data_IF_006042448140
#
_entry.id   IF_006042448140
#
_cell.length_a   1.000
_cell.length_b   1.000
_cell.length_c   1.000
_cell.angle_alpha   90.00
_cell.angle_beta   90.00
_cell.angle_gamma   90.00
#
_symmetry.space_group_name_H-M   'P 1'
#
loop_
_entity.id
_entity.type
_entity.pdbx_description
1 polymer ?
#
# COMPACT_ATOMS: atom_id res chain seq x y z
N UNK A 1 28.46 -26.18 25.56
CA UNK A 1 27.07 -26.50 26.46
C UNK A 1 26.47 -25.27 26.92
N UNK A 2 26.06 -24.75 26.01
CA UNK A 2 25.31 -23.05 26.91
C UNK A 2 24.13 -23.73 27.47
N UNK A 3 23.83 -23.32 28.83
CA UNK A 3 22.65 -23.52 29.76
C UNK A 3 21.36 -22.47 29.02
N UNK A 4 20.56 -23.15 28.21
CA UNK A 4 19.08 -22.46 27.81
C UNK A 4 18.77 -22.38 29.18
N UNK A 5 18.44 -21.30 29.37
CA UNK A 5 17.88 -20.33 30.56
C UNK A 5 16.40 -21.21 30.58
N UNK A 6 15.56 -21.63 30.83
CA UNK A 6 14.61 -21.71 31.25
C UNK A 6 13.52 -20.09 30.30
N UNK A 7 12.71 -20.99 29.58
CA UNK A 7 11.92 -19.61 28.81
C UNK A 7 10.41 -19.48 29.34
N UNK A 8 9.66 -18.44 29.39
CA UNK A 8 8.25 -18.17 30.25
C UNK A 8 7.52 -19.15 29.45
N UNK A 9 6.79 -20.06 29.84
CA UNK A 9 5.75 -20.94 28.98
C UNK A 9 4.12 -20.75 29.93
N UNK A 10 3.09 -20.73 28.88
CA UNK A 10 2.08 -20.77 29.69
C UNK A 10 0.91 -21.69 28.50
N UNK A 11 -0.37 -21.95 29.57
CA UNK A 11 -0.91 -22.22 28.82
C UNK A 11 -2.45 -21.57 28.92
N UNK A 12 -2.82 -21.53 27.66
CA UNK A 12 -4.30 -20.56 27.16
C UNK A 12 -5.84 -21.10 27.00
N UNK A 13 -6.63 -21.27 27.96
CA UNK A 13 -8.48 -21.56 27.57
C UNK A 13 -8.81 -20.69 26.64
N UNK A 14 -8.66 -20.76 25.66
CA UNK A 14 -9.86 -19.83 24.37
C UNK A 14 -10.93 -19.78 24.59
N UNK A 15 -11.84 -21.08 25.36
CA UNK A 15 -13.22 -20.31 25.52
C UNK A 15 -13.69 -19.63 26.86
N UNK A 16 -12.43 -20.06 28.00
CA UNK A 16 -12.59 -19.33 28.98
C UNK A 16 -11.80 -17.75 29.51
N UNK A 17 -11.19 -17.51 27.97
CA UNK A 17 -10.19 -16.40 28.36
C UNK A 17 -9.58 -16.36 29.08
N UNK A 18 -9.08 -17.56 29.74
CA UNK A 18 -7.91 -17.88 31.01
C UNK A 18 -6.41 -18.08 30.64
N UNK A 19 -5.47 -18.12 32.05
CA UNK A 19 -4.32 -18.35 31.94
C UNK A 19 -4.59 -20.41 32.82
N UNK A 20 -4.39 -21.31 32.54
CA UNK A 20 -4.69 -22.28 33.24
C UNK A 20 -3.76 -23.07 33.68
N UNK A 21 -2.62 -22.58 33.12
CA UNK A 21 -1.24 -23.30 33.85
C UNK A 21 0.04 -22.07 33.10
N UNK A 22 1.15 -21.97 33.90
CA UNK A 22 2.40 -21.14 33.58
C UNK A 22 3.42 -22.07 34.50
N UNK A 23 4.67 -21.87 33.54
CA UNK A 23 6.30 -22.38 34.55
C UNK A 23 6.62 -21.57 35.56
N UNK A 24 7.49 -21.41 36.03
CA UNK A 24 8.27 -20.41 37.17
C UNK A 24 8.32 -19.05 36.37
N UNK A 25 8.77 -19.40 35.40
CA UNK A 25 9.26 -18.24 34.75
C UNK A 25 8.14 -17.37 33.91
N UNK A 26 7.17 -17.63 33.81
CA UNK A 26 5.57 -17.65 32.73
C UNK A 26 4.78 -17.19 34.27
N UNK A 27 5.17 -17.01 35.32
CA UNK A 27 4.62 -16.52 36.73
C UNK A 27 5.12 -15.59 36.90
N UNK A 28 6.55 -15.21 36.59
CA UNK A 28 7.24 -14.01 36.77
C UNK A 28 6.93 -13.08 35.58
N UNK A 29 6.51 -13.59 34.47
CA UNK A 29 6.68 -12.41 33.16
C UNK A 29 5.15 -12.20 33.29
N UNK A 30 4.08 -12.83 33.81
CA UNK A 30 2.81 -12.30 34.66
C UNK A 30 2.82 -11.53 35.41
N UNK A 31 3.51 -11.45 35.74
CA UNK A 31 3.60 -10.74 37.36
C UNK A 31 3.29 -11.47 38.80
N UNK A 32 2.83 -12.63 38.55
CA UNK A 32 1.95 -13.26 39.45
C UNK A 32 2.77 -14.24 40.57
N UNK A 33 2.38 -14.36 41.55
CA UNK A 33 3.30 -15.11 42.68
C UNK A 33 2.95 -16.87 42.42
N UNK A 34 1.92 -16.97 42.06
CA UNK A 34 1.68 -18.30 42.47
C UNK A 34 0.44 -18.57 41.12
N UNK A 35 0.17 -19.95 40.80
CA UNK A 35 -0.45 -20.68 40.11
C UNK A 35 -2.15 -20.08 39.74
N UNK A 36 -2.54 -19.95 41.35
CA UNK A 36 -3.73 -20.07 41.65
C UNK A 36 -4.08 -18.04 41.16
N UNK A 37 -3.71 -17.62 41.47
CA UNK A 37 -3.29 -16.39 41.29
C UNK A 37 -3.25 -16.10 39.50
N UNK A 38 -3.24 -16.73 39.22
CA UNK A 38 -2.31 -16.59 37.32
C UNK A 38 -4.30 -17.36 36.65
N UNK A 39 -4.60 -18.33 37.21
CA UNK A 39 -5.72 -19.20 36.97
C UNK A 39 -7.10 -18.06 37.45
N UNK A 40 -6.90 -17.58 38.57
CA UNK A 40 -8.23 -16.33 39.06
C UNK A 40 -8.01 -15.32 37.75
N UNK A 41 -7.16 -15.10 37.29
CA UNK A 41 -6.69 -13.72 36.20
C UNK A 41 -8.04 -13.73 35.32
N UNK A 42 -8.72 -13.18 34.94
CA UNK A 42 -9.98 -12.65 34.04
C UNK A 42 -9.58 -11.94 33.30
N UNK A 43 -9.45 -12.18 31.48
CA UNK A 43 -9.34 -11.31 30.26
C UNK A 43 -10.96 -11.25 30.12
N UNK A 44 -11.11 -9.84 29.57
CA UNK A 44 -12.15 -9.61 29.17
C UNK A 44 -12.24 -9.83 27.64
N UNK A 45 -13.40 -9.97 27.25
CA UNK A 45 -14.03 -10.21 25.83
C UNK A 45 -13.00 -9.24 24.86
N UNK A 46 -12.69 -7.70 25.56
CA UNK A 46 -11.90 -6.87 24.77
C UNK A 46 -10.16 -7.10 24.75
N UNK A 47 -9.98 -7.39 26.11
CA UNK A 47 -8.38 -7.33 26.51
C UNK A 47 -7.63 -7.97 25.09
N UNK A 48 -6.33 -7.08 25.18
CA UNK A 48 -5.37 -7.05 24.28
C UNK A 48 -4.63 -8.58 24.01
N UNK A 49 -4.28 -9.11 25.42
CA UNK A 49 -3.75 -10.03 25.23
C UNK A 49 -4.69 -11.58 24.61
N UNK A 50 -5.94 -11.28 24.95
CA UNK A 50 -7.11 -12.51 24.45
C UNK A 50 -7.17 -12.38 22.99
N UNK A 51 -7.60 -11.15 22.59
CA UNK A 51 -7.32 -10.85 21.11
C UNK A 51 -6.23 -11.48 20.26
N UNK A 52 -4.90 -11.19 20.86
CA UNK A 52 -3.61 -11.72 20.20
C UNK A 52 -3.43 -13.21 20.37
N UNK A 53 -3.98 -13.40 21.32
CA UNK A 53 -4.32 -15.37 21.20
C UNK A 53 -5.01 -15.42 20.40
N UNK A 54 -5.96 -15.43 20.49
CA UNK A 54 -7.29 -15.54 19.46
C UNK A 54 -7.06 -15.64 17.91
N UNK A 55 -6.36 -14.29 17.30
CA UNK A 55 -5.43 -14.11 16.35
C UNK A 55 -4.36 -14.95 16.02
N UNK A 56 -3.65 -15.52 16.80
CA UNK A 56 -2.78 -16.72 16.63
C UNK A 56 -3.49 -18.24 16.49
N UNK A 57 -4.09 -18.49 17.22
CA UNK A 57 -5.50 -19.63 17.21
C UNK A 57 -6.13 -19.63 15.34
N UNK A 58 -6.30 -18.43 15.22
CA UNK A 58 -6.93 -18.46 13.59
C UNK A 58 -5.77 -18.50 12.39
N UNK A 59 -4.98 -18.23 12.48
CA UNK A 59 -3.60 -18.04 11.65
C UNK A 59 -3.20 -20.18 11.98
N UNK A 60 -3.17 -20.22 13.17
CA UNK A 60 -2.54 -21.90 13.20
C UNK A 60 -3.26 -23.11 12.49
N UNK A 61 -4.90 -23.02 12.89
CA UNK A 61 -5.71 -23.98 13.02
C UNK A 61 -6.14 -25.06 13.55
N UNK A 62 -6.61 -25.53 13.75
CA UNK A 62 -7.11 -27.01 14.53
C UNK A 62 -5.63 -28.03 14.46
N UNK A 63 -4.92 -27.83 15.55
CA UNK A 63 -4.25 -28.82 15.87
C UNK A 63 -2.40 -28.65 14.80
N UNK A 64 -2.72 -26.88 14.49
CA UNK A 64 -1.08 -26.32 14.34
C UNK A 64 -0.46 -25.93 15.29
N UNK A 65 0.98 -26.20 14.60
CA UNK A 65 1.84 -25.46 15.60
C UNK A 65 2.48 -24.15 14.68
N UNK A 66 2.44 -23.06 15.57
CA UNK A 66 3.09 -21.84 14.84
C UNK A 66 4.46 -20.89 15.33
N UNK A 67 4.74 -20.09 14.84
CA UNK A 67 5.52 -19.42 15.53
C UNK A 67 6.05 -18.00 15.09
N UNK A 68 5.87 -16.99 16.15
CA UNK A 68 5.80 -15.19 15.59
C UNK A 68 5.80 -14.59 16.80
N UNK A 69 5.93 -13.22 16.39
CA UNK A 69 5.93 -12.13 17.48
C UNK A 69 4.03 -12.56 17.88
N UNK A 70 4.13 -11.99 19.43
CA UNK A 70 2.89 -11.66 20.19
C UNK A 70 3.07 -10.74 20.90
N UNK A 71 2.04 -9.72 21.07
CA UNK A 71 2.34 -8.95 22.21
C UNK A 71 1.34 -8.88 23.09
N UNK A 72 1.37 -9.15 24.45
CA UNK A 72 0.77 -9.45 25.77
C UNK A 72 1.25 -8.38 26.29
N UNK A 73 0.05 -8.12 27.41
CA UNK A 73 -0.03 -7.36 28.40
C UNK A 73 0.13 -8.08 30.10
N UNK A 74 1.40 -8.49 30.46
CA UNK A 74 1.12 -9.68 31.39
C UNK A 74 0.91 -8.69 32.74
N UNK A 75 1.39 -7.72 33.08
CA UNK A 75 1.24 -6.48 34.20
C UNK A 75 0.58 -5.03 33.47
N UNK A 76 -0.19 -5.65 32.82
CA UNK A 76 -0.92 -4.50 32.32
C UNK A 76 -0.14 -3.39 31.30
N UNK A 77 1.09 -3.71 31.06
CA UNK A 77 1.37 -2.81 30.13
C UNK A 77 1.72 -3.86 28.69
N UNK A 78 2.11 -3.82 27.33
CA UNK A 78 2.31 -4.33 26.14
C UNK A 78 3.73 -4.93 26.20
N UNK A 79 4.09 -6.02 26.15
CA UNK A 79 5.31 -6.75 26.22
C UNK A 79 5.70 -7.86 24.58
N UNK A 80 6.76 -7.26 23.79
CA UNK A 80 6.59 -7.92 22.96
C UNK A 80 7.60 -9.11 22.83
N UNK A 81 6.55 -10.37 22.48
CA UNK A 81 7.76 -11.89 22.65
C UNK A 81 7.46 -12.33 21.67
N UNK A 82 8.62 -12.83 20.97
CA UNK A 82 8.71 -14.35 20.02
C UNK A 82 8.21 -15.41 20.68
N UNK A 83 6.87 -16.05 19.83
CA UNK A 83 6.50 -16.97 21.24
C UNK A 83 5.99 -18.59 19.92
N UNK A 84 6.60 -19.79 20.30
CA UNK A 84 6.21 -20.92 19.67
C UNK A 84 4.53 -21.30 20.24
N UNK A 85 3.76 -21.42 19.58
CA UNK A 85 2.84 -21.59 19.79
C UNK A 85 1.81 -23.65 19.62
N UNK A 86 1.78 -23.87 19.94
CA UNK A 86 0.96 -25.42 19.37
C UNK A 86 -0.53 -25.51 20.53
N UNK A 87 -1.69 -25.40 19.30
CA UNK A 87 -2.51 -25.96 19.74
C UNK A 87 -3.02 -27.38 19.85
N UNK A 88 -3.74 -27.98 21.24
CA UNK A 88 -3.89 -29.15 21.36
C UNK A 88 -5.26 -29.28 22.01
N UNK A 89 -5.67 -30.42 21.82
CA UNK A 89 -6.73 -30.92 22.79
C UNK A 89 -6.52 -31.77 23.81
N UNK A 90 -6.98 -30.90 25.55
CA UNK A 90 -7.01 -31.66 26.45
C UNK A 90 -8.06 -32.81 27.03
N UNK A 91 -7.42 -33.29 27.56
CA UNK A 91 -7.70 -34.48 28.12
C UNK A 91 -9.38 -34.45 28.40
N UNK A 92 -9.48 -33.37 28.72
CA UNK A 92 -11.42 -32.62 29.28
C UNK A 92 -11.73 -32.65 27.91
N UNK A 93 -11.53 -32.80 26.37
CA UNK A 93 -12.18 -32.44 25.04
C UNK A 93 -11.70 -31.27 24.83
N UNK A 94 -11.17 -30.42 25.78
CA UNK A 94 -11.29 -29.07 25.07
C UNK A 94 -9.55 -28.42 24.62
N UNK A 95 -10.10 -26.99 23.64
CA UNK A 95 -8.53 -26.84 22.90
C UNK A 95 -8.16 -25.46 24.04
N UNK A 96 -6.62 -25.98 23.89
CA UNK A 96 -5.67 -25.29 24.80
C UNK A 96 -4.33 -24.81 23.66
N UNK A 97 -4.29 -23.83 24.08
CA UNK A 97 -3.19 -22.71 23.36
C UNK A 97 -1.51 -23.06 24.20
N UNK A 98 -0.60 -23.81 24.15
CA UNK A 98 0.88 -24.13 24.84
C UNK A 98 1.21 -22.45 23.85
N UNK A 99 1.81 -21.60 25.00
CA UNK A 99 2.38 -20.90 24.30
C UNK A 99 4.02 -20.58 24.98
N UNK A 100 5.02 -21.13 24.45
CA UNK A 100 6.57 -20.49 24.71
C UNK A 100 7.37 -19.34 24.51
N UNK A 101 7.48 -18.54 25.09
CA UNK A 101 8.13 -16.91 24.98
C UNK A 101 9.36 -17.23 24.72
N UNK A 102 9.89 -16.40 23.81
CA UNK A 102 11.39 -16.26 23.64
C UNK A 102 11.64 -14.80 22.95
N UNK A 103 12.69 -13.80 23.04
CA UNK A 103 12.93 -12.32 23.02
C UNK A 103 11.99 -11.80 23.32
N UNK A 104 11.49 -11.84 24.76
CA UNK A 104 10.61 -11.12 25.74
C UNK A 104 11.65 -9.59 25.83
N UNK A 105 10.84 -8.68 24.92
CA UNK A 105 11.17 -7.20 25.11
C UNK A 105 9.97 -6.54 25.15
N UNK A 106 10.16 -5.51 26.56
CA UNK A 106 9.35 -4.22 26.19
C UNK A 106 9.30 -3.61 24.90
N UNK A 107 8.01 -3.26 24.61
CA UNK A 107 8.08 -2.33 23.17
C UNK A 107 9.20 -1.03 23.62
N UNK A 108 9.84 -1.15 22.14
CA UNK A 108 10.71 0.24 22.44
C UNK A 108 9.81 1.19 22.47
N UNK A 109 9.85 1.70 23.56
CA UNK A 109 8.62 2.95 24.16
C UNK A 109 9.72 4.27 23.83
N UNK A 110 10.35 4.31 23.63
CA UNK A 110 10.85 5.63 22.45
C UNK A 110 10.41 5.25 21.12
N UNK A 111 10.23 4.03 20.52
CA UNK A 111 10.06 3.66 19.08
C UNK A 111 8.30 4.60 19.14
N UNK A 112 7.62 3.81 19.90
CA UNK A 112 6.19 3.56 20.47
C UNK A 112 6.03 5.13 20.71
N UNK A 113 7.01 5.98 21.04
CA UNK A 113 6.69 7.43 21.77
C UNK A 113 6.84 8.20 20.32
N UNK A 114 7.94 8.09 19.57
CA UNK A 114 8.40 8.93 18.10
C UNK A 114 7.22 8.41 17.21
N UNK A 115 6.48 7.38 17.07
CA UNK A 115 5.25 6.85 16.14
C UNK A 115 4.44 7.77 16.79
N UNK A 116 3.82 8.03 18.21
CA UNK A 116 2.61 8.36 18.71
C UNK A 116 2.57 9.86 18.03
N UNK A 117 4.26 10.55 18.70
CA UNK A 117 3.95 12.44 18.14
C UNK A 117 4.02 12.18 16.98
N UNK A 118 4.53 11.51 15.85
CA UNK A 118 4.42 11.55 14.48
C UNK A 118 2.89 11.66 14.12
N UNK A 119 2.29 10.56 14.75
CA UNK A 119 0.81 10.38 14.56
C UNK A 119 0.19 11.63 15.23
N UNK A 120 0.31 12.43 16.21
CA UNK A 120 -0.45 13.18 16.73
C UNK A 120 -0.28 14.55 16.06
N UNK A 121 1.28 14.65 15.58
CA UNK A 121 1.61 16.01 14.91
C UNK A 121 1.15 16.11 13.55
N UNK A 122 0.38 14.85 12.70
CA UNK A 122 0.42 15.03 11.37
C UNK A 122 -1.21 15.65 11.79
N UNK A 123 -0.85 16.74 10.41
CA UNK A 123 -2.05 17.86 10.23
C UNK A 123 -3.34 17.36 9.44
N UNK A 124 -3.07 16.05 8.94
CA UNK A 124 -4.60 15.76 8.33
C UNK A 124 -5.13 14.77 9.87
N UNK A 125 -6.35 14.46 9.52
CA UNK A 125 -7.09 13.70 10.53
C UNK A 125 -6.84 11.90 9.94
N UNK A 126 -6.12 11.24 11.52
CA UNK A 126 -5.87 10.13 11.07
C UNK A 126 -6.49 9.41 12.25
N UNK A 127 -7.27 8.34 12.13
CA UNK A 127 -7.77 7.06 13.32
C UNK A 127 -7.31 5.84 12.71
N UNK A 128 -6.90 5.10 13.88
CA UNK A 128 -6.46 3.64 13.59
C UNK A 128 -7.98 3.10 14.54
N UNK A 129 -8.12 2.08 13.85
CA UNK A 129 -9.34 0.97 13.97
C UNK A 129 -9.35 -0.45 14.13
N UNK A 130 -10.02 -1.32 15.12
CA UNK A 130 -9.52 -2.32 14.69
C UNK A 130 -10.39 -2.95 13.60
N UNK A 131 -10.17 -4.57 13.34
CA UNK A 131 -11.14 -5.31 12.53
C UNK A 131 -12.42 -5.03 12.73
N UNK A 132 -13.02 -4.77 13.81
CA UNK A 132 -14.40 -4.90 13.99
C UNK A 132 -15.09 -3.29 13.73
N UNK A 133 -13.93 -2.44 13.61
CA UNK A 133 -14.01 -0.95 13.62
C UNK A 133 -14.32 -0.20 14.99
N UNK A 134 -13.65 -0.49 15.77
CA UNK A 134 -13.41 0.28 17.25
C UNK A 134 -12.32 1.06 17.29
N UNK A 135 -13.02 2.13 17.39
CA UNK A 135 -11.40 3.24 17.46
C UNK A 135 -10.84 2.58 18.68
N UNK A 136 -9.70 2.76 17.56
CA UNK A 136 -7.96 2.41 18.55
C UNK A 136 -6.79 3.32 19.28
N UNK A 137 -6.90 4.49 18.25
CA UNK A 137 -6.28 5.77 18.44
C UNK A 137 -6.94 6.93 17.44
N UNK A 138 -6.75 8.12 17.62
CA UNK A 138 -6.76 9.24 16.85
C UNK A 138 -5.86 10.47 17.33
N UNK A 139 -5.52 11.14 16.12
CA UNK A 139 -4.47 12.13 15.86
C UNK A 139 -5.34 13.58 16.86
N UNK A 140 -4.51 14.97 16.54
CA UNK A 140 -5.17 15.49 17.18
C UNK A 140 -6.11 16.53 16.23
N UNK A 141 -5.44 16.60 14.92
CA UNK A 141 -6.80 17.14 13.51
C UNK A 141 -7.75 15.96 13.19
N UNK A 142 -8.07 14.83 13.87
CA UNK A 142 -9.11 14.01 13.39
C UNK A 142 -10.29 14.02 14.67
N UNK A 143 -9.69 14.46 15.77
CA UNK A 143 -10.17 14.92 17.43
C UNK A 143 -10.77 16.62 17.06
N UNK A 144 -10.47 17.21 16.42
CA UNK A 144 -11.13 18.63 15.68
C UNK A 144 -11.87 18.37 14.64
N UNK A 145 -11.72 17.11 13.59
CA UNK A 145 -12.35 17.07 12.25
C UNK A 145 -14.14 16.20 12.94
N UNK A 146 -13.61 15.27 13.87
CA UNK A 146 -15.24 14.53 14.40
C UNK A 146 -15.47 15.04 15.48
N UNK A 147 -16.57 14.33 16.01
CA UNK A 147 -17.31 14.81 17.36
C UNK A 147 -17.13 14.05 18.50
N UNK A 148 -16.86 14.14 19.44
CA UNK A 148 -16.40 13.61 20.48
C UNK A 148 -17.38 12.69 20.92
N UNK A 149 -17.28 11.66 20.37
CA UNK A 149 -18.25 9.99 20.89
C UNK A 149 -17.18 8.71 20.66
N UNK A 150 -18.09 7.65 21.04
CA UNK A 150 -17.40 6.30 21.09
C UNK A 150 -17.12 6.50 19.75
N UNK A 151 -16.71 7.09 18.66
CA UNK A 151 -17.39 6.55 17.68
C UNK A 151 -16.23 5.43 16.50
N UNK A 152 -16.46 5.00 16.35
CA UNK A 152 -16.12 3.69 15.69
C UNK A 152 -16.39 3.92 14.39
N UNK A 153 -15.34 3.31 13.28
CA UNK A 153 -14.96 3.60 11.96
C UNK A 153 -16.42 3.84 11.25
N UNK A 154 -17.52 2.82 11.46
CA UNK A 154 -19.31 2.99 10.66
C UNK A 154 -19.69 3.75 11.26
N UNK A 155 -19.98 4.52 12.63
CA UNK A 155 -20.58 5.92 13.01
C UNK A 155 -20.04 7.27 12.23
N UNK A 156 -18.94 6.98 11.69
CA UNK A 156 -18.55 8.00 10.82
C UNK A 156 -18.63 8.24 9.43
N UNK A 157 -19.68 7.44 8.85
CA UNK A 157 -20.81 7.12 7.81
C UNK A 157 -21.84 8.02 7.97
N UNK A 158 -22.42 8.92 6.78
CA UNK A 158 -24.04 8.97 7.15
C UNK A 158 -24.48 7.95 6.82
N UNK A 159 -23.80 7.03 5.47
CA UNK A 159 -24.67 5.62 5.40
C UNK A 159 -23.21 4.36 5.96
N UNK A 160 -23.96 4.34 7.53
CA UNK A 160 -23.72 2.68 8.24
C UNK A 160 -22.99 1.82 6.48
N UNK A 161 -23.67 1.64 5.63
CA UNK A 161 -23.24 0.43 5.04
C UNK A 161 -22.17 0.70 3.92
N UNK A 162 -21.77 2.06 3.79
CA UNK A 162 -20.72 2.22 3.15
C UNK A 162 -19.69 2.56 3.96
N UNK A 163 -19.63 2.67 5.41
CA UNK A 163 -18.55 2.05 6.14
C UNK A 163 -18.13 0.92 6.31
N UNK A 164 -19.37 0.35 6.78
CA UNK A 164 -18.67 -1.25 6.53
C UNK A 164 -18.49 -2.30 5.59
N UNK A 165 -19.02 -1.48 4.24
CA UNK A 165 -18.21 -2.44 3.22
C UNK A 165 -16.62 -1.43 3.01
N UNK A 166 -16.37 -0.13 3.60
CA UNK A 166 -14.87 0.10 3.18
C UNK A 166 -14.14 -0.43 4.14
N UNK A 167 -14.35 -0.96 5.39
CA UNK A 167 -13.35 -1.87 6.31
C UNK A 167 -13.63 -2.90 5.54
N UNK A 168 -14.94 -3.67 5.29
CA UNK A 168 -14.30 -5.19 4.78
C UNK A 168 -13.55 -5.25 3.31
N UNK A 169 -13.45 -4.18 2.42
CA UNK A 169 -13.32 -4.25 1.28
C UNK A 169 -11.41 -4.07 1.83
N UNK A 170 -11.15 -3.07 3.24
CA UNK A 170 -9.94 -3.18 3.19
C UNK A 170 -9.23 -4.37 3.97
N UNK A 171 -9.85 -4.92 4.67
CA UNK A 171 -9.59 -6.27 6.06
C UNK A 171 -8.95 -7.33 4.28
N UNK A 172 -9.84 -7.39 3.54
CA UNK A 172 -9.56 -8.46 2.60
C UNK A 172 -8.37 -8.10 1.57
N UNK A 173 -8.53 -6.35 1.08
CA UNK A 173 -8.00 -6.24 -0.03
C UNK A 173 -6.43 -5.22 0.35
N UNK A 174 -6.37 -5.21 1.52
CA UNK A 174 -5.36 -4.24 1.98
C UNK A 174 -5.09 -3.05 1.91
N UNK A 175 -6.20 -2.01 1.07
CA UNK A 175 -5.97 -0.77 0.95
C UNK A 175 -7.90 -0.22 0.23
N UNK A 176 -8.02 1.03 0.67
CA UNK A 176 -9.42 1.45 0.37
C UNK A 176 -9.22 3.04 0.00
N UNK A 177 -9.56 3.59 -1.39
CA UNK A 177 -9.93 5.03 -0.92
C UNK A 177 -11.24 5.74 -1.76
N UNK A 178 -12.60 6.29 -1.29
CA UNK A 178 -13.29 6.68 -1.80
C UNK A 178 -13.78 8.58 -1.35
N UNK A 179 -14.28 8.91 -1.94
CA UNK A 179 -15.22 10.04 -1.71
C UNK A 179 -16.43 9.25 -0.71
N UNK A 180 -16.79 9.62 0.18
CA UNK A 180 -17.71 9.73 1.13
C UNK A 180 -18.29 10.69 2.00
N UNK A 181 -19.65 10.58 2.38
CA UNK A 181 -20.33 11.28 3.19
C UNK A 181 -20.24 10.93 4.37
N UNK A 182 -19.42 12.28 4.91
CA UNK A 182 -18.99 11.40 6.89
C UNK A 182 -19.73 12.46 7.82
N UNK A 183 -19.73 12.18 9.04
CA UNK A 183 -20.82 13.03 10.21
C UNK A 183 -19.45 13.52 10.69
N UNK A 184 -18.86 14.39 10.48
CA UNK A 184 -18.07 15.64 11.20
C UNK A 184 -18.54 16.43 12.07
N UNK A 185 -17.48 16.82 12.57
CA UNK A 185 -17.85 17.77 13.91
C UNK A 185 -19.03 18.93 13.66
N UNK A 186 -18.90 19.42 12.47
CA UNK A 186 -20.06 20.17 12.42
C UNK A 186 -21.09 19.88 11.45
N UNK A 187 -21.46 18.39 11.30
CA UNK A 187 -22.65 18.26 10.85
C UNK A 187 -21.80 17.13 9.47
N UNK A 188 -22.71 16.53 8.48
CA UNK A 188 -22.77 16.22 7.46
C UNK A 188 -21.76 16.53 6.78
N UNK A 189 -20.72 16.30 6.03
CA UNK A 189 -19.35 16.42 5.44
C UNK A 189 -19.06 15.64 4.16
N UNK A 190 -17.77 16.03 3.16
CA UNK A 190 -17.53 15.41 2.13
C UNK A 190 -16.30 15.00 2.35
N UNK A 191 -15.94 13.55 2.55
CA UNK A 191 -14.56 13.82 2.95
C UNK A 191 -14.05 12.72 2.00
N UNK A 192 -12.77 12.48 1.48
CA UNK A 192 -11.65 10.80 0.74
C UNK A 192 -11.35 10.37 2.36
N UNK A 193 -12.08 9.32 2.09
CA UNK A 193 -11.69 8.61 3.26
C UNK A 193 -10.46 7.13 2.81
N UNK A 194 -9.54 7.15 2.82
CA UNK A 194 -8.54 6.09 2.49
C UNK A 194 -7.93 5.39 3.43
N UNK A 195 -8.38 4.22 3.67
CA UNK A 195 -7.84 3.58 4.55
C UNK A 195 -6.79 2.32 4.20
N UNK A 196 -5.93 2.14 5.06
CA UNK A 196 -4.76 0.63 4.62
C UNK A 196 -4.89 -0.25 5.61
N UNK A 197 -4.42 -1.55 5.56
CA UNK A 197 -4.67 -2.26 6.78
C UNK A 197 -3.15 -2.09 7.22
N UNK A 198 -2.93 -2.54 8.59
CA UNK A 198 -1.66 -2.95 8.94
C UNK A 198 -1.78 -3.44 10.38
N UNK A 199 -0.86 -3.83 10.78
CA UNK A 199 -0.58 -4.48 12.08
C UNK A 199 -0.68 -3.47 13.64
N UNK A 200 -1.58 -3.20 14.01
CA UNK A 200 -1.67 -2.44 15.39
C UNK A 200 0.10 -2.29 15.88
N UNK A 201 0.79 -1.41 16.19
CA UNK A 201 2.22 -1.16 16.60
C UNK A 201 2.28 -1.64 18.46
N UNK A 202 1.33 -1.42 19.01
CA UNK A 202 1.10 -1.82 20.67
C UNK A 202 0.36 -3.56 20.71
N UNK A 203 0.00 -4.18 19.54
CA UNK A 203 -0.69 -4.94 20.09
C UNK A 203 -0.39 -6.75 18.78
N UNK A 204 -0.31 -5.66 17.56
CA UNK A 204 0.10 -6.91 16.43
C UNK A 204 -0.83 -7.27 15.66
N UNK A 205 -2.45 -6.79 16.54
CA UNK A 205 -3.47 -7.70 15.70
C UNK A 205 -3.72 -7.09 15.28
N UNK A 206 -4.44 -6.78 13.69
CA UNK A 206 -5.10 -6.91 12.39
C UNK A 206 -5.67 -5.40 13.03
N UNK A 207 -5.24 -4.03 12.60
CA UNK A 207 -5.92 -3.11 12.45
C UNK A 207 -5.92 -2.05 10.81
N UNK A 208 -6.71 -1.24 10.98
CA UNK A 208 -6.57 0.05 9.65
C UNK A 208 -6.46 1.14 10.26
N UNK A 209 -5.39 1.42 9.67
CA UNK A 209 -5.28 3.10 9.62
C UNK A 209 -6.44 4.29 8.83
N UNK A 210 -6.93 5.12 9.07
CA UNK A 210 -8.18 5.64 7.94
C UNK A 210 -7.17 7.24 8.42
N UNK A 211 -7.38 7.80 7.22
CA UNK A 211 -7.13 9.47 7.12
C UNK A 211 -8.60 9.64 6.08
N UNK A 212 -9.29 10.90 6.82
CA UNK A 212 -10.10 11.55 6.17
C UNK A 212 -9.83 13.20 5.84
N UNK A 213 -9.78 12.98 4.59
CA UNK A 213 -9.57 14.44 4.07
C UNK A 213 -10.63 15.41 3.81
N UNK A 214 -10.92 16.53 4.31
CA UNK A 214 -12.26 17.34 4.29
C UNK A 214 -12.09 18.12 2.76
N UNK A 215 -13.23 17.73 2.13
CA UNK A 215 -13.60 18.60 0.58
C UNK A 215 -14.14 19.64 0.46
N UNK A 216 -14.93 19.72 2.15
CA UNK A 216 -15.81 21.11 2.06
C UNK A 216 -15.59 22.39 2.36
N UNK A 217 -13.80 22.89 2.18
CA UNK A 217 -13.73 23.98 2.46
C UNK A 217 -12.73 24.09 1.19
N UNK A 218 -13.23 24.02 -0.41
CA UNK A 218 -12.88 24.24 -1.74
C UNK A 218 -14.49 24.95 -2.40
N UNK A 219 -14.36 26.54 -2.25
CA UNK A 219 -15.24 26.93 -3.34
C UNK A 219 -15.35 25.78 -4.55
N UNK A 220 -16.88 25.98 -4.69
CA UNK A 220 -16.56 25.10 -6.55
C UNK A 220 -15.79 26.45 -7.24
N UNK A 221 -14.94 25.69 -8.13
CA UNK A 221 -13.82 26.26 -8.79
C UNK A 221 -14.51 27.03 -9.84
N UNK A 222 -14.43 28.74 -9.95
CA UNK A 222 -14.80 29.45 -10.86
C UNK A 222 -14.07 29.19 -11.87
N UNK A 223 -14.52 29.54 -12.95
CA UNK A 223 -13.63 29.41 -14.27
C UNK A 223 -12.50 30.41 -14.38
N UNK A 224 -12.35 31.04 -13.77
CA UNK A 224 -11.11 32.20 -13.05
C UNK A 224 -10.09 31.62 -12.55
N UNK A 225 -10.19 30.62 -11.82
CA UNK A 225 -9.32 30.04 -10.75
C UNK A 225 -8.59 28.44 -11.08
N UNK A 226 -9.24 27.77 -12.68
CA UNK A 226 -8.99 26.58 -13.05
C UNK A 226 -7.52 27.27 -13.74
N UNK A 227 -6.81 28.71 -13.52
CA UNK A 227 -5.34 28.98 -13.67
C UNK A 227 -4.15 29.07 -12.92
N UNK A 228 -4.88 29.15 -11.20
CA UNK A 228 -4.02 29.45 -10.56
C UNK A 228 -2.82 28.43 -10.24
N UNK A 229 -1.50 28.49 -10.70
CA UNK A 229 -0.77 27.66 -10.26
C UNK A 229 -0.59 27.41 -8.34
N UNK A 230 -0.79 28.01 -7.19
CA UNK A 230 -0.69 27.82 -6.12
C UNK A 230 -1.81 26.95 -6.01
N UNK A 231 -2.93 26.78 -6.23
CA UNK A 231 -3.44 25.47 -6.15
C UNK A 231 -3.44 24.03 -6.10
N UNK A 232 -2.78 24.35 -7.47
CA UNK A 232 -2.02 23.21 -7.99
C UNK A 232 -0.81 22.78 -7.14
N UNK A 233 -0.09 23.90 -6.80
CA UNK A 233 1.62 23.55 -6.37
C UNK A 233 1.28 22.77 -5.02
N UNK A 234 -0.34 23.58 -4.00
CA UNK A 234 -0.19 23.14 -2.78
C UNK A 234 -0.93 21.29 -2.52
N UNK A 235 -1.59 21.16 -3.92
CA UNK A 235 -2.33 19.48 -3.98
C UNK A 235 -1.24 18.60 -3.99
N UNK A 236 -0.05 19.25 -5.07
CA UNK A 236 1.29 18.47 -5.36
C UNK A 236 2.37 18.55 -4.14
N UNK A 237 2.20 19.50 -3.41
CA UNK A 237 2.98 19.25 -2.24
C UNK A 237 2.23 18.03 -1.18
N UNK A 238 1.04 18.12 -1.13
CA UNK A 238 0.40 17.17 -0.57
C UNK A 238 0.90 15.61 -1.10
N UNK A 239 0.04 15.68 -1.82
CA UNK A 239 0.07 14.10 -2.86
C UNK A 239 1.35 13.81 -3.13
N UNK A 240 2.80 14.60 -2.71
CA UNK A 240 4.70 14.16 -2.90
C UNK A 240 4.48 13.49 -1.22
N UNK A 241 4.08 14.41 -0.30
CA UNK A 241 4.45 14.08 1.03
C UNK A 241 3.75 12.66 1.48
N UNK A 242 3.22 12.09 0.92
CA UNK A 242 2.15 10.70 1.46
C UNK A 242 3.24 9.72 1.15
N UNK A 243 3.87 9.37 -0.41
CA UNK A 243 5.04 9.00 -0.52
C UNK A 243 6.52 9.15 0.14
N UNK A 244 6.72 10.59 0.61
CA UNK A 244 7.95 10.91 1.08
C UNK A 244 7.56 10.40 2.36
N UNK A 245 6.52 10.41 3.57
CA UNK A 245 6.39 10.09 4.49
C UNK A 245 6.60 8.50 4.86
N UNK A 246 6.12 7.79 3.79
CA UNK A 246 6.09 5.67 3.65
C UNK A 246 7.28 5.76 3.39
N UNK A 247 8.17 6.22 2.48
CA UNK A 247 9.64 6.01 2.38
C UNK A 247 10.67 6.16 3.30
N UNK A 248 10.37 7.50 3.90
CA UNK A 248 10.91 7.68 5.28
C UNK A 248 11.07 6.63 6.41
N UNK A 249 9.47 6.67 6.64
CA UNK A 249 9.19 5.44 7.49
C UNK A 249 9.44 4.35 7.24
N UNK A 250 9.64 3.95 6.35
CA UNK A 250 10.10 2.21 6.11
C UNK A 250 11.61 2.40 6.08
N UNK A 251 12.32 3.35 5.52
CA UNK A 251 14.04 3.22 5.21
C UNK A 251 14.22 3.87 6.92
N UNK A 252 13.47 4.25 7.85
CA UNK A 252 13.66 3.93 9.22
C UNK A 252 13.18 2.83 9.96
N UNK A 253 12.57 2.32 9.53
CA UNK A 253 12.43 0.51 10.18
C UNK A 253 13.94 0.09 9.71
N UNK A 254 14.17 -0.07 7.99
CA UNK A 254 14.99 -0.68 7.67
C UNK A 254 17.09 -0.18 8.87
N UNK A 255 17.11 0.88 8.51
CA UNK A 255 17.87 1.31 9.37
C UNK A 255 17.69 1.13 10.90
N UNK A 256 16.88 1.26 11.60
CA UNK A 256 16.72 0.52 13.25
C UNK A 256 16.94 -0.34 13.85
N UNK A 257 16.00 -1.44 12.76
CA UNK A 257 16.20 -2.82 13.02
C UNK A 257 17.39 -3.61 12.33
N UNK A 258 18.48 -2.88 11.57
CA UNK A 258 19.79 -3.29 11.64
C UNK A 258 19.98 -4.32 11.17
N UNK A 259 20.65 -5.79 11.92
CA UNK A 259 21.12 -6.90 11.36
C UNK A 259 19.61 -7.86 11.74
N UNK A 260 18.88 -7.34 12.93
CA UNK A 260 17.67 -8.22 13.67
C UNK A 260 16.43 -8.48 12.52
N UNK A 261 16.72 -7.47 11.58
CA UNK A 261 15.71 -7.73 10.73
C UNK A 261 15.75 -9.03 9.57
N UNK A 262 14.88 -9.93 9.49
CA UNK A 262 14.45 -11.11 8.30
C UNK A 262 14.97 -10.50 7.08
N UNK A 263 15.47 -11.18 6.41
CA UNK A 263 15.61 -10.63 4.81
C UNK A 263 14.45 -10.49 4.18
N UNK A 264 13.14 -11.32 4.30
CA UNK A 264 12.50 -11.06 4.02
C UNK A 264 11.58 -9.99 4.04
N UNK A 265 11.38 -9.87 5.12
CA UNK A 265 10.64 -8.36 5.99
C UNK A 265 11.63 -7.17 5.17
N UNK A 266 13.15 -7.04 5.04
CA UNK A 266 13.71 -6.17 4.47
C UNK A 266 13.18 -5.88 3.48
N UNK A 267 13.59 -7.11 2.49
CA UNK A 267 12.49 -7.27 0.80
C UNK A 267 11.73 -6.23 0.74
N UNK A 268 10.48 -6.63 1.54
CA UNK A 268 9.48 -6.03 1.91
C UNK A 268 9.38 -4.95 2.05
N UNK A 269 9.85 -4.23 3.09
CA UNK A 269 9.99 -2.98 2.79
C UNK A 269 10.98 -2.13 2.01
N UNK A 270 12.04 -2.71 1.55
CA UNK A 270 12.65 -2.27 0.45
C UNK A 270 11.44 -2.00 -1.06
N UNK A 271 10.94 -2.89 -0.72
CA UNK A 271 10.10 -3.08 -2.03
C UNK A 271 8.82 -1.78 -1.95
N UNK A 272 8.54 -1.55 -0.44
CA UNK A 272 7.48 -0.93 -0.47
C UNK A 272 8.12 0.55 -0.40
N UNK A 273 9.77 0.99 -0.11
CA UNK A 273 9.96 2.27 -0.47
C UNK A 273 10.34 2.28 -1.94
N UNK A 274 10.26 0.86 -2.91
CA UNK A 274 10.47 1.35 -4.02
C UNK A 274 9.72 1.57 -4.63
N UNK A 275 8.24 1.09 -4.26
CA UNK A 275 6.54 1.69 -4.76
C UNK A 275 6.22 3.26 -4.69
N UNK A 276 6.97 3.20 -3.44
CA UNK A 276 6.59 4.81 -2.67
C UNK A 276 7.65 5.94 -3.19
N UNK A 277 8.51 5.44 -3.74
CA UNK A 277 9.58 6.26 -4.92
C UNK A 277 9.57 6.28 -6.08
N UNK A 278 8.59 5.03 -6.77
CA UNK A 278 8.13 5.23 -8.19
C UNK A 278 6.92 6.06 -8.44
N UNK A 279 6.12 5.87 -7.35
CA UNK A 279 4.90 7.02 -7.22
C UNK A 279 5.22 8.21 -6.63
N UNK A 280 6.21 8.69 -5.89
CA UNK A 280 6.84 10.04 -6.10
C UNK A 280 7.73 10.75 -7.05
N UNK A 281 8.32 9.80 -8.28
CA UNK A 281 8.76 9.86 -9.16
C UNK A 281 7.62 10.24 -10.18
N UNK A 282 6.26 9.67 -10.12
CA UNK A 282 5.42 9.74 -11.06
C UNK A 282 4.62 11.12 -10.67
N UNK A 283 4.36 11.55 -9.30
CA UNK A 283 3.76 12.42 -9.03
C UNK A 283 4.92 14.15 -9.32
N UNK A 284 6.24 14.06 -9.40
CA UNK A 284 6.99 14.75 -9.85
C UNK A 284 6.81 15.07 -11.27
N UNK A 285 6.58 13.89 -12.02
CA UNK A 285 6.81 13.98 -13.58
C UNK A 285 5.41 14.81 -13.82
N UNK A 286 3.68 14.39 -13.38
CA UNK A 286 2.96 15.20 -12.89
C UNK A 286 3.31 16.77 -12.44
N UNK A 287 4.15 17.04 -11.59
CA UNK A 287 4.07 18.43 -11.49
C UNK A 287 4.84 19.06 -12.85
N UNK A 288 5.88 18.18 -13.37
CA UNK A 288 6.44 18.61 -14.62
C UNK A 288 5.81 19.19 -15.57
N UNK A 289 4.35 17.90 -15.64
CA UNK A 289 3.89 17.92 -17.11
C UNK A 289 2.61 19.23 -16.63
N UNK A 290 2.27 19.65 -15.48
CA UNK A 290 1.33 20.50 -14.97
C UNK A 290 1.85 21.56 -15.08
N UNK A 291 3.01 22.25 -14.72
CA UNK A 291 3.65 23.29 -14.66
C UNK A 291 4.31 24.03 -15.81
N UNK A 292 2.91 24.50 -16.70
CA UNK A 292 3.67 25.47 -16.68
C UNK A 292 2.44 25.87 -18.33
N UNK A 293 1.30 27.05 -18.25
CA UNK A 293 0.66 28.22 -19.12
C UNK A 293 1.93 28.74 -19.51
N UNK A 294 2.84 28.72 -20.49
CA UNK A 294 3.89 29.66 -20.94
C UNK A 294 5.06 29.40 -20.82
N UNK A 295 5.39 27.82 -20.40
CA UNK A 295 6.44 27.57 -20.38
C UNK A 295 7.31 27.07 -21.77
N UNK A 296 8.01 27.53 -22.59
CA UNK A 296 8.46 26.79 -24.01
C UNK A 296 8.61 25.16 -23.90
N UNK A 297 8.44 23.91 -24.36
CA UNK A 297 8.15 23.04 -24.84
C UNK A 297 9.71 22.86 -24.55
N UNK A 298 11.04 23.19 -25.02
CA UNK A 298 12.07 23.52 -24.99
C UNK A 298 12.67 23.33 -23.18
N UNK A 299 11.80 23.63 -22.16
CA UNK A 299 12.69 23.40 -20.85
C UNK A 299 12.07 21.97 -20.27
N UNK A 300 11.23 21.20 -20.85
CA UNK A 300 11.07 19.92 -20.77
C UNK A 300 12.67 18.66 -20.85
N UNK A 301 13.70 19.41 -21.97
CA UNK A 301 14.65 18.67 -22.36
C UNK A 301 15.38 18.68 -20.88
N UNK A 302 15.62 18.04 -20.04
CA UNK A 302 16.29 17.17 -19.02
C UNK A 302 17.07 16.33 -19.63
N UNK A 303 18.44 16.65 -19.77
CA UNK A 303 19.53 15.82 -21.01
C UNK A 303 19.27 16.10 -22.31
N UNK A 304 19.81 16.50 -23.01
CA UNK A 304 19.69 17.28 -24.24
C UNK A 304 19.16 16.07 -25.49
N UNK A 305 18.35 16.63 -26.18
CA UNK A 305 17.88 15.72 -27.22
C UNK A 305 18.72 15.36 -27.99
N UNK A 306 18.65 14.04 -28.32
CA UNK A 306 19.90 13.42 -29.06
C UNK A 306 19.26 12.02 -29.92
N UNK A 307 19.83 11.78 -30.46
CA UNK A 307 19.50 10.15 -31.08
C UNK A 307 19.63 9.19 -30.46
N UNK A 308 18.49 8.50 -30.25
CA UNK A 308 17.92 7.38 -29.07
C UNK A 308 18.15 6.13 -30.26
N UNK A 309 18.79 5.18 -30.09
CA UNK A 309 18.81 4.01 -29.78
C UNK A 309 17.52 2.97 -29.84
N UNK A 310 16.32 2.78 -30.65
CA UNK A 310 15.32 2.37 -30.17
C UNK A 310 15.18 0.93 -29.87
N UNK A 311 16.14 0.44 -30.38
CA UNK A 311 16.34 -1.01 -30.17
C UNK A 311 17.15 -1.53 -29.11
N UNK A 312 18.24 -0.73 -28.88
CA UNK A 312 19.12 -0.78 -27.71
C UNK A 312 18.44 -0.82 -25.86
N UNK A 313 16.86 0.60 -26.31
CA UNK A 313 16.27 1.28 -25.39
C UNK A 313 15.40 -0.03 -24.98
N UNK A 314 14.37 -0.56 -26.28
CA UNK A 314 13.41 -1.93 -26.43
C UNK A 314 14.16 -3.16 -25.11
N UNK A 315 15.12 -3.61 -25.55
CA UNK A 315 16.66 -4.15 -25.20
C UNK A 315 16.77 -4.13 -23.73
N UNK A 316 16.97 -2.90 -23.58
CA UNK A 316 17.09 -2.61 -21.41
C UNK A 316 15.90 -2.73 -20.94
N UNK A 317 14.66 -2.01 -21.89
CA UNK A 317 13.52 -2.20 -20.69
C UNK A 317 12.70 -3.87 -20.76
N UNK A 318 13.25 -4.58 -21.52
CA UNK A 318 12.64 -5.95 -21.55
C UNK A 318 13.97 -6.32 -20.61
N UNK A 319 15.18 -6.25 -20.29
CA UNK A 319 16.08 -6.99 -19.78
C UNK A 319 15.45 -6.56 -18.01
N UNK A 320 15.14 -4.49 -18.06
CA UNK A 320 14.29 -4.66 -16.27
C UNK A 320 13.35 -5.25 -15.92
N UNK A 321 12.04 -5.54 -16.79
CA UNK A 321 10.74 -6.13 -16.17
C UNK A 321 10.96 -7.98 -16.70
N UNK A 322 12.10 -8.22 -16.98
CA UNK A 322 12.40 -9.82 -17.26
C UNK A 322 11.70 -10.36 -15.66
N UNK A 323 12.16 -9.74 -14.93
CA UNK A 323 11.12 -10.64 -13.27
C UNK A 323 10.22 -10.76 -13.28
N UNK A 324 9.68 -9.56 -13.75
CA UNK A 324 7.71 -9.45 -13.47
C UNK A 324 7.31 -10.09 -14.68
N UNK A 325 7.89 -10.38 -15.71
CA UNK A 325 7.29 -11.17 -16.49
C UNK A 325 7.33 -12.72 -16.51
N UNK A 326 8.34 -12.78 -15.76
CA UNK A 326 8.82 -14.14 -15.24
C UNK A 326 7.95 -14.91 -14.43
N UNK A 327 7.57 -14.09 -13.02
CA UNK A 327 6.44 -13.64 -12.12
C UNK A 327 4.89 -13.72 -12.49
N UNK A 328 4.93 -13.27 -14.08
CA UNK A 328 3.37 -13.33 -14.81
C UNK A 328 3.25 -14.51 -15.12
N UNK A 329 4.34 -15.51 -15.60
CA UNK A 329 3.82 -16.82 -16.58
C UNK A 329 4.01 -16.19 -17.94
N UNK A 330 4.66 -14.87 -18.48
CA UNK A 330 4.39 -13.89 -19.85
C UNK A 330 5.93 -14.08 -20.22
N UNK A 331 6.09 -14.16 -21.43
CA UNK A 331 6.66 -14.13 -22.52
C UNK A 331 7.01 -12.99 -23.05
N UNK A 332 8.25 -11.72 -22.79
CA UNK A 332 8.26 -10.54 -23.46
C UNK A 332 9.75 -10.55 -24.29
N UNK A 333 9.30 -10.45 -25.39
CA UNK A 333 10.19 -10.25 -26.18
C UNK A 333 10.23 -9.16 -27.10
N UNK A 334 11.63 -8.77 -27.81
CA UNK A 334 11.96 -7.47 -28.58
C UNK A 334 12.25 -8.22 -29.59
N UNK A 335 11.03 -7.46 -30.80
CA UNK A 335 11.31 -8.18 -32.01
C UNK A 335 11.43 -7.03 -33.19
N UNK A 336 11.74 -6.94 -34.54
CA UNK A 336 11.72 -6.11 -35.81
C UNK A 336 13.22 -5.52 -35.43
N UNK A 337 13.56 -4.12 -35.86
CA UNK A 337 14.89 -3.35 -36.00
C UNK A 337 13.96 -2.15 -36.29
N UNK A 338 14.87 -1.21 -36.27
CA UNK A 338 14.68 0.11 -37.06
C UNK A 338 16.02 1.23 -37.38
N UNK A 339 15.74 1.58 -38.28
CA UNK A 339 16.98 2.47 -38.75
C UNK A 339 17.01 3.63 -38.51
N UNK A 340 16.20 4.27 -37.39
CA UNK A 340 15.65 5.58 -37.32
C UNK A 340 15.98 6.04 -35.77
N UNK A 341 16.89 6.86 -35.43
CA UNK A 341 17.83 7.29 -34.26
C UNK A 341 16.30 8.86 -33.93
N UNK A 342 15.64 8.62 -33.28
CA UNK A 342 14.95 9.91 -33.07
C UNK A 342 15.18 10.77 -32.20
N UNK A 343 15.60 11.89 -32.89
CA UNK A 343 16.12 12.66 -31.51
C UNK A 343 15.07 13.56 -30.30
N UNK A 344 14.86 12.92 -29.29
CA UNK A 344 14.42 13.20 -28.39
C UNK A 344 15.52 12.84 -26.62
N UNK A 345 14.30 12.95 -26.12
CA UNK A 345 14.82 12.99 -24.58
C UNK A 345 14.63 11.41 -23.86
N UNK A 346 15.52 10.81 -24.41
CA UNK A 346 15.86 9.23 -24.22
C UNK A 346 14.99 8.93 -22.55
N UNK A 347 15.32 9.87 -22.05
CA UNK A 347 15.05 9.12 -20.37
C UNK A 347 13.02 9.27 -20.52
N UNK A 348 12.73 10.23 -21.00
CA UNK A 348 11.08 10.69 -21.49
C UNK A 348 10.59 9.70 -22.46
N UNK A 349 11.49 8.74 -23.52
CA UNK A 349 11.20 7.45 -24.16
C UNK A 349 10.88 6.14 -23.37
N UNK A 350 12.37 6.39 -22.45
CA UNK A 350 12.66 4.97 -21.88
C UNK A 350 11.22 5.24 -20.91
N UNK A 351 10.69 6.03 -20.20
CA UNK A 351 9.60 5.96 -19.18
C UNK A 351 8.01 6.33 -20.11
N UNK A 352 8.13 6.23 -21.14
CA UNK A 352 6.63 5.82 -21.83
C UNK A 352 6.95 4.42 -21.88
N UNK A 353 8.09 3.80 -22.70
CA UNK A 353 7.87 2.36 -22.78
C UNK A 353 7.87 1.31 -21.65
N UNK A 354 8.70 1.36 -20.91
CA UNK A 354 8.32 1.24 -19.10
C UNK A 354 6.79 1.40 -18.89
N UNK A 355 5.93 1.66 -19.14
CA UNK A 355 5.10 2.44 -18.50
C UNK A 355 3.72 1.43 -19.29
N UNK A 356 4.09 1.72 -20.73
CA UNK A 356 3.19 0.86 -21.09
C UNK A 356 3.43 -0.75 -21.27
N UNK A 357 5.19 -1.28 -21.17
CA UNK A 357 5.25 -2.80 -20.73
C UNK A 357 4.77 -3.24 -19.62
N UNK A 358 5.14 -2.33 -18.58
CA UNK A 358 4.51 -2.59 -16.90
C UNK A 358 3.05 -2.59 -17.42
N UNK A 359 1.77 -1.72 -18.09
CA UNK A 359 0.88 -1.99 -18.00
C UNK A 359 0.47 -3.53 -18.69
N UNK A 360 1.03 -3.54 -20.19
CA UNK A 360 0.68 -5.19 -20.48
C UNK A 360 1.19 -6.39 -19.47
N UNK A 361 2.11 -6.12 -18.86
CA UNK A 361 2.55 -7.54 -18.11
C UNK A 361 1.65 -7.09 -16.43
N UNK A 362 0.98 -6.68 -16.57
CA UNK A 362 -0.09 -6.22 -15.28
C UNK A 362 -1.32 -6.71 -15.54
N UNK A 363 -1.66 -5.72 -16.60
CA UNK A 363 -3.40 -5.99 -17.59
C UNK A 363 -3.26 -7.52 -18.22
N UNK A 364 -2.53 -7.33 -19.27
CA UNK A 364 -2.48 -8.57 -20.37
C UNK A 364 -2.35 -9.80 -20.41
N UNK A 365 -2.58 -10.12 -18.93
CA UNK A 365 -2.42 -11.58 -18.44
C UNK A 365 -3.07 -12.83 -18.73
N UNK A 366 -2.61 -13.45 -19.74
CA UNK A 366 -3.42 -15.13 -19.90
C UNK A 366 -1.97 -15.90 -19.87
N UNK A 367 -2.60 -17.06 -19.26
CA UNK A 367 -1.58 -18.22 -19.10
C UNK A 367 -1.15 -18.18 -20.36
N UNK A 368 0.30 -18.52 -20.48
CA UNK A 368 1.53 -18.95 -21.68
C UNK A 368 1.22 -17.42 -22.76
N UNK A 369 0.69 -15.79 -22.61
CA UNK A 369 0.33 -15.00 -22.87
C UNK A 369 2.00 -14.27 -23.47
N UNK A 370 1.84 -13.66 -24.39
CA UNK A 370 3.33 -12.71 -24.62
C UNK A 370 2.94 -11.22 -25.09
N UNK A 371 3.92 -10.39 -24.14
CA UNK A 371 4.33 -8.87 -24.70
C UNK A 371 4.95 -8.70 -25.45
N UNK A 372 5.25 -8.42 -26.35
CA UNK A 372 6.09 -7.94 -27.79
C UNK A 372 6.17 -6.59 -27.87
N UNK A 373 7.45 -6.46 -27.78
CA UNK A 373 8.35 -4.62 -28.11
C UNK A 373 8.47 -4.93 -29.50
N UNK A 374 7.75 -4.54 -30.53
CA UNK A 374 8.27 -4.45 -31.91
C UNK A 374 8.66 -3.34 -32.79
N UNK A 375 9.80 -3.05 -33.33
CA UNK A 375 10.06 -1.97 -34.22
C UNK A 375 9.73 -2.46 -35.88
N UNK A 376 9.03 -1.14 -35.72
CA UNK A 376 9.11 -0.84 -37.39
C UNK A 376 9.37 0.23 -38.41
N UNK A 377 9.97 -0.24 -39.12
CA UNK A 377 11.15 0.39 -40.30
C UNK A 377 10.53 1.41 -41.13
N UNK A 378 9.51 0.74 -41.63
CA UNK A 378 8.95 1.45 -42.58
C UNK A 378 8.00 2.92 -41.76
N UNK A 379 7.84 2.88 -40.79
CA UNK A 379 6.51 3.74 -39.89
C UNK A 379 7.40 4.42 -38.60
N UNK A 380 8.67 4.22 -38.32
CA UNK A 380 9.56 4.97 -37.73
C UNK A 380 8.88 5.22 -36.47
N UNK A 381 8.55 3.52 -35.70
CA UNK A 381 7.46 3.46 -34.92
C UNK A 381 7.90 2.51 -33.94
N UNK A 382 7.69 2.25 -32.81
CA UNK A 382 7.79 1.07 -31.66
C UNK A 382 6.28 0.93 -31.14
N UNK A 383 5.99 -0.32 -30.84
CA UNK A 383 4.95 -0.86 -30.31
C UNK A 383 4.75 -1.84 -29.39
N UNK A 384 4.02 -1.24 -28.32
CA UNK A 384 3.87 -2.73 -26.98
C UNK A 384 2.84 -3.22 -27.28
N UNK A 385 3.08 -4.47 -27.73
CA UNK A 385 1.23 -5.15 -27.93
C UNK A 385 1.60 -6.48 -26.77
N UNK A 386 0.64 -6.86 -26.05
CA UNK A 386 -0.22 -8.19 -25.38
C UNK A 386 -1.40 -8.90 -25.85
N UNK A 387 -1.50 -9.67 -25.57
CA UNK A 387 -2.35 -10.72 -26.43
C UNK A 387 -3.57 -11.08 -24.96
N UNK A 388 -3.61 -10.07 -24.37
CA UNK A 388 -4.34 -10.39 -23.09
C UNK A 388 -6.25 -9.48 -23.49
N UNK A 389 -7.05 -9.37 -22.76
CA UNK A 389 -8.68 -9.32 -22.38
C UNK A 389 -9.06 -8.52 -23.60
N UNK A 390 -8.04 -7.08 -23.44
CA UNK A 390 -8.22 -6.10 -24.70
C UNK A 390 -9.05 -5.05 -23.68
N UNK A 391 -9.24 -3.83 -23.79
CA UNK A 391 -10.36 -2.75 -23.19
C UNK A 391 -11.37 -2.57 -24.48
N UNK A 392 -12.61 -2.53 -23.75
CA UNK A 392 -13.59 -2.02 -24.76
C UNK A 392 -13.96 -0.32 -24.79
N UNK A 393 -14.47 0.27 -26.08
CA UNK A 393 -13.87 1.80 -26.66
C UNK A 393 -14.37 3.03 -24.97
N UNK A 394 -14.98 2.69 -23.74
CA UNK A 394 -15.24 3.02 -23.32
C UNK A 394 -14.07 2.95 -21.67
N UNK A 395 -13.80 1.55 -21.48
CA UNK A 395 -12.67 1.68 -20.60
C UNK A 395 -11.33 2.38 -21.04
N UNK A 396 -11.27 2.06 -22.63
CA UNK A 396 -10.37 2.81 -23.20
C UNK A 396 -9.91 4.25 -22.87
N UNK A 397 -11.37 4.78 -23.18
CA UNK A 397 -11.54 6.17 -23.12
C UNK A 397 -11.48 6.58 -21.60
N UNK A 398 -11.60 5.78 -20.42
CA UNK A 398 -11.53 6.05 -19.29
C UNK A 398 -9.76 6.40 -19.17
N UNK A 399 -9.07 5.10 -19.50
CA UNK A 399 -8.09 5.04 -19.03
C UNK A 399 -6.96 6.09 -19.44
N UNK A 400 -7.54 6.58 -21.15
CA UNK A 400 -7.15 8.15 -21.41
C UNK A 400 -7.12 9.10 -20.82
N UNK A 401 -8.13 9.09 -20.22
CA UNK A 401 -8.45 10.40 -19.29
C UNK A 401 -7.33 11.38 -18.15
N UNK A 402 -7.21 12.30 -18.48
CA UNK A 402 -6.02 12.76 -17.43
C UNK A 402 -6.61 12.60 -15.92
N UNK A 403 -5.57 12.52 -15.21
CA UNK A 403 -5.85 12.03 -14.12
C UNK A 403 -6.37 13.11 -13.07
N UNK A 404 -7.27 13.07 -12.29
CA UNK A 404 -7.67 14.45 -11.37
C UNK A 404 -9.01 14.87 -12.00
N UNK A 405 -9.51 14.30 -13.22
CA UNK A 405 -11.24 15.07 -13.47
C UNK A 405 -11.85 13.77 -13.40
N UNK A 406 -12.45 13.78 -12.20
CA UNK A 406 -14.00 12.99 -12.57
C UNK A 406 -13.69 11.34 -12.65
N UNK A 407 -12.88 10.47 -11.60
CA UNK A 407 -13.20 9.09 -12.02
C UNK A 407 -14.18 9.28 -10.66
N UNK A 408 -15.17 9.06 -11.26
CA UNK A 408 -16.34 8.44 -10.41
C UNK A 408 -16.60 6.53 -10.63
N UNK A 409 -16.45 5.93 -9.50
CA UNK A 409 -17.19 4.28 -10.08
C UNK A 409 -15.88 3.30 -10.55
N UNK A 410 -15.51 2.58 -9.72
CA UNK A 410 -15.30 0.91 -10.21
C UNK A 410 -13.93 1.34 -11.17
N UNK A 411 -12.75 1.29 -10.53
CA UNK A 411 -11.32 0.93 -10.97
C UNK A 411 -10.19 0.50 -10.58
N UNK A 412 -9.59 -0.87 -10.26
CA UNK A 412 -8.52 -1.13 -10.04
C UNK A 412 -7.52 -0.59 -10.85
N UNK A 413 -5.94 -0.05 -9.84
CA UNK A 413 -5.14 1.12 -10.46
C UNK A 413 -4.56 1.51 -11.88
N UNK A 414 -5.42 0.82 -13.10
CA UNK A 414 -5.06 1.06 -14.66
C UNK A 414 -5.08 2.28 -14.96
N UNK A 415 -5.16 3.41 -14.56
CA UNK A 415 -5.68 4.59 -15.09
C UNK A 415 -4.02 5.77 -15.17
N UNK A 416 -3.13 5.34 -14.80
CA UNK A 416 -2.41 6.53 -14.44
C UNK A 416 -0.92 6.23 -16.04
N UNK A 417 -0.52 4.98 -16.29
CA UNK A 417 0.20 4.69 -17.11
C UNK A 417 0.23 5.17 -18.43
N UNK A 418 -1.53 4.89 -19.46
CA UNK A 418 -1.64 5.46 -20.42
C UNK A 418 -2.23 6.21 -20.85
N UNK A 419 -2.60 7.29 -19.39
CA UNK A 419 -2.93 9.05 -19.86
C UNK A 419 -1.19 9.47 -19.69
N UNK A 420 -0.31 9.34 -19.01
CA UNK A 420 1.26 9.63 -18.89
C UNK A 420 1.88 9.51 -20.36
N UNK A 421 1.71 8.21 -20.88
CA UNK A 421 2.28 7.64 -21.89
C UNK A 421 1.95 8.45 -23.05
N UNK A 422 0.57 8.92 -23.04
CA UNK A 422 0.20 10.14 -24.48
C UNK A 422 0.42 11.38 -24.26
N UNK A 423 0.95 11.71 -22.72
CA UNK A 423 1.06 13.22 -22.45
C UNK A 423 2.68 13.70 -22.62
N UNK A 424 3.71 12.37 -22.56
CA UNK A 424 5.09 12.12 -22.51
C UNK A 424 5.06 12.10 -23.98
N UNK A 425 4.30 11.18 -24.86
CA UNK A 425 4.73 11.07 -26.14
C UNK A 425 4.49 12.61 -27.07
N UNK A 426 3.73 13.13 -26.85
CA UNK A 426 3.10 15.13 -27.52
C UNK A 426 4.57 15.43 -27.04
N UNK A 427 5.04 15.35 -25.48
CA UNK A 427 5.94 16.30 -25.39
C UNK A 427 7.67 16.38 -26.18
N UNK A 428 7.60 14.41 -26.51
CA UNK A 428 9.09 14.06 -27.11
C UNK A 428 8.47 14.55 -29.03
N UNK A 429 8.07 15.40 -29.03
CA UNK A 429 7.14 15.22 -30.68
C UNK A 429 6.81 13.67 -31.51
N UNK A 430 6.17 12.85 -30.94
CA UNK A 430 5.97 11.54 -31.04
C UNK A 430 4.20 11.52 -30.68
N UNK A 431 3.42 10.37 -31.68
CA UNK A 431 2.60 9.88 -31.65
C UNK A 431 2.05 8.86 -31.01
N UNK A 432 1.19 8.44 -30.10
CA UNK A 432 0.75 7.13 -29.20
C UNK A 432 -0.30 7.06 -29.67
N UNK A 433 -0.72 6.03 -30.98
CA UNK A 433 -1.86 5.17 -31.08
C UNK A 433 -1.98 4.24 -30.64
N UNK A 434 -3.73 4.01 -30.27
CA UNK A 434 -3.39 2.53 -29.38
C UNK A 434 -4.99 1.81 -30.05
N UNK A 435 -4.59 1.12 -30.30
CA UNK A 435 -5.45 -0.20 -30.86
C UNK A 435 -5.62 -1.36 -30.15
N UNK A 436 -6.90 -1.75 -29.45
CA UNK A 436 -7.71 -2.88 -28.60
C UNK A 436 -9.24 -2.80 -28.79
N UNK A 437 -9.45 -3.74 -28.50
CA UNK A 437 -10.77 -4.75 -28.76
C UNK A 437 -11.02 -5.74 -27.67
N UNK A 438 -12.02 -6.09 -26.91
CA UNK A 438 -12.14 -7.38 -26.24
C UNK A 438 -12.23 -8.13 -26.87
N UNK A 439 -10.92 -9.15 -25.68
CA UNK A 439 -10.58 -10.75 -26.46
C UNK A 439 -9.36 -10.64 -27.79
N UNK A 440 -9.14 -9.27 -28.25
CA UNK A 440 -8.08 -9.10 -29.31
C UNK A 440 -6.74 -8.36 -28.95
N UNK A 441 -6.62 -7.91 -27.34
CA UNK A 441 -5.34 -7.76 -26.85
C UNK A 441 -5.03 -6.33 -26.86
N UNK A 442 -4.00 -5.55 -26.74
CA UNK A 442 -3.73 -4.24 -26.33
C UNK A 442 -2.37 -4.00 -27.34
N UNK A 443 -2.62 -3.09 -28.46
CA UNK A 443 -1.14 -2.72 -28.91
C UNK A 443 -1.29 -1.15 -28.96
N UNK A 444 0.18 -0.59 -28.01
CA UNK A 444 0.16 0.66 -28.36
C UNK A 444 1.65 1.26 -29.06
N UNK A 445 1.37 1.89 -30.31
CA UNK A 445 2.20 2.20 -30.98
C UNK A 445 2.77 3.56 -30.62
N UNK A 446 3.99 3.88 -30.92
CA UNK A 446 4.79 5.12 -30.63
C UNK A 446 5.07 5.48 -32.12
N UNK A 447 4.73 7.00 -32.81
CA UNK A 447 5.33 6.69 -34.42
C UNK A 447 5.86 8.60 -33.84
N UNK A 448 7.06 8.73 -34.56
CA UNK A 448 8.00 9.53 -34.85
C UNK A 448 7.86 9.83 -35.75
N UNK A 449 8.02 11.45 -35.84
CA UNK A 449 8.32 11.68 -36.96
C UNK A 449 9.23 11.92 -37.86
N UNK A 450 9.09 11.18 -39.19
CA UNK A 450 10.68 11.41 -39.87
C UNK A 450 11.48 12.68 -40.01
N UNK A 451 12.47 12.54 -39.40
CA UNK A 451 13.45 14.04 -39.29
C UNK A 451 14.02 14.37 -40.57
#
# INVERSE_FOLDING_TARGET
>A
MNAAGAQPEFIWDPERLRLVWANSDGLAFWGEESLIDLTERVFAPGDETARALAARIAEIGEGGDGAGRLALNPRGAPVWARAATTLERGADGRLRLRVALSEVEPPDDRLLALMRAGFDAAPQPLAIFSETGALLARNEADRRGFAAGPGGFVERYVDPAEGRNALAATLSGGAYSRKSETMGAGGPSRHRVSLRRMSDPSTGALAVIAEFQDLSDRPAPTRAEATSTASDIAKLAHDLRSPLTAIEGFAEFIAMAGDEMSAERRAGYLDDIRTASRRMLALVEEIVALGAPGTDPAALRGSGCGPVDLRALAEEIARLHAPEAAAAGVTLSVEGDSHVEPECDAASLQRILGNLVSNALEHGRRPGGAVRVSLDRGANAIEVADDGPGMSAEALAAALRPYGREAGAGGRTGGLGLSNAKALAAAIGARLQIRTAPGEGFAARLVFRAG
#
